data_IF_934045471453
#
_entry.id   IF_934045471453
#
_cell.length_a   1.000
_cell.length_b   1.000
_cell.length_c   1.000
_cell.angle_alpha   90.00
_cell.angle_beta   90.00
_cell.angle_gamma   90.00
#
_symmetry.space_group_name_H-M   'P 1'
#
loop_
_entity.id
_entity.type
_entity.pdbx_description
1 polymer ?
#
# COMPACT_ATOMS: atom_id res chain seq x y z
N UNK A 1 -67.62 -4.44 0.74
CA UNK A 1 -66.82 -4.62 -0.33
C UNK A 1 -64.87 -4.53 0.36
N UNK A 2 -64.40 -5.33 0.46
CA UNK A 2 -62.74 -4.97 0.92
C UNK A 2 -61.93 -4.51 0.05
N UNK A 3 -61.52 -3.56 0.08
CA UNK A 3 -59.85 -3.18 -0.43
C UNK A 3 -59.08 -3.29 -0.31
N UNK A 4 -58.72 -4.18 -1.13
CA UNK A 4 -57.13 -4.62 -1.33
C UNK A 4 -55.97 -3.75 -1.59
N UNK A 5 -55.19 -3.57 -0.65
CA UNK A 5 -54.18 -2.82 -0.37
C UNK A 5 -53.07 -3.86 -1.46
N UNK A 6 -52.41 -3.48 -2.36
CA UNK A 6 -51.46 -4.19 -3.17
C UNK A 6 -50.39 -3.27 -2.29
N UNK A 7 -49.64 -4.42 -1.60
CA UNK A 7 -48.58 -4.08 -1.61
C UNK A 7 -47.07 -3.86 -2.82
N UNK A 8 -46.46 -3.30 -2.97
CA UNK A 8 -45.41 -2.70 -4.12
C UNK A 8 -44.43 -3.70 -3.83
N UNK A 9 -44.34 -4.77 -4.83
CA UNK A 9 -43.53 -5.72 -4.92
C UNK A 9 -42.04 -4.93 -5.53
N UNK A 10 -41.42 -4.42 -4.38
CA UNK A 10 -39.99 -4.29 -4.97
C UNK A 10 -39.44 -5.48 -5.10
N UNK A 11 -38.68 -5.73 -6.43
CA UNK A 11 -37.92 -6.53 -6.83
C UNK A 11 -36.60 -6.60 -6.23
N UNK A 12 -36.21 -7.65 -5.23
CA UNK A 12 -35.05 -8.28 -4.65
C UNK A 12 -34.06 -7.46 -5.51
N UNK A 13 -33.24 -7.00 -5.33
CA UNK A 13 -31.72 -6.62 -5.50
C UNK A 13 -31.12 -7.93 -6.60
N UNK A 14 -30.46 -8.14 -7.53
CA UNK A 14 -29.90 -8.81 -7.95
C UNK A 14 -28.15 -8.33 -8.66
N UNK A 15 -27.39 -9.48 -8.57
CA UNK A 15 -25.90 -8.99 -9.46
C UNK A 15 -25.80 -9.71 -10.37
N UNK A 16 -25.79 -8.83 -11.49
CA UNK A 16 -25.57 -9.76 -13.04
C UNK A 16 -23.68 -10.49 -13.27
N UNK A 17 -23.79 -11.72 -13.07
CA UNK A 17 -22.62 -12.44 -13.15
C UNK A 17 -21.59 -12.22 -12.20
N UNK A 18 -21.96 -12.48 -10.81
CA UNK A 18 -21.30 -11.49 -9.88
C UNK A 18 -19.94 -13.09 -9.51
N UNK A 19 -18.75 -12.05 -9.05
CA UNK A 19 -17.28 -12.92 -9.01
C UNK A 19 -17.26 -12.79 -6.99
N UNK A 20 -16.62 -13.56 -7.03
CA UNK A 20 -16.30 -13.54 -5.45
C UNK A 20 -14.83 -12.74 -5.41
N UNK A 21 -14.89 -11.66 -4.32
CA UNK A 21 -13.26 -11.32 -4.35
C UNK A 21 -13.42 -11.03 -2.90
N UNK A 22 -12.29 -11.33 -2.51
CA UNK A 22 -11.86 -10.74 -0.92
C UNK A 22 -10.86 -9.51 -0.86
N UNK A 23 -11.25 -8.53 0.22
CA UNK A 23 -10.94 -7.17 0.47
C UNK A 23 -9.32 -7.61 1.08
N UNK A 24 -8.69 -7.03 0.51
CA UNK A 24 -6.89 -6.91 0.46
C UNK A 24 -6.91 -5.65 1.63
N UNK A 25 -6.93 -4.57 1.98
CA UNK A 25 -6.93 -3.58 2.90
C UNK A 25 -8.42 -3.18 3.22
N UNK A 26 -8.22 -2.33 4.46
CA UNK A 26 -9.22 -1.79 4.85
C UNK A 26 -9.94 -0.68 4.18
N UNK A 27 -11.35 -0.77 3.27
CA UNK A 27 -11.36 -0.14 2.63
C UNK A 27 -12.90 0.28 2.46
N UNK A 28 -12.93 1.34 2.76
CA UNK A 28 -14.66 2.25 3.35
C UNK A 28 -15.44 2.13 1.75
N UNK A 29 -16.86 0.94 2.36
CA UNK A 29 -17.79 0.83 1.76
C UNK A 29 -18.72 1.38 1.59
N UNK A 30 -19.22 2.35 0.20
CA UNK A 30 -19.93 3.23 -0.19
C UNK A 30 -20.98 3.02 -0.46
N UNK A 31 -21.58 4.19 0.16
CA UNK A 31 -23.57 3.89 -0.87
C UNK A 31 -23.72 4.31 -1.93
N UNK A 32 -22.45 5.03 -2.88
CA UNK A 32 -22.90 5.37 -4.32
C UNK A 32 -21.18 5.44 -4.74
N UNK A 33 -20.79 4.92 -6.08
CA UNK A 33 -19.29 4.94 -6.91
C UNK A 33 -18.81 6.27 -6.97
N UNK A 34 -18.87 7.10 -5.65
CA UNK A 34 -18.15 8.63 -5.26
C UNK A 34 -17.60 8.40 -4.27
N UNK A 35 -16.18 8.48 -4.42
CA UNK A 35 -15.58 8.91 -2.96
C UNK A 35 -16.02 9.71 -1.81
N UNK A 36 -16.87 11.16 -2.56
CA UNK A 36 -17.54 11.45 -1.77
C UNK A 36 -19.00 11.60 -1.04
N UNK A 37 -19.43 10.10 -1.74
CA UNK A 37 -20.38 9.55 -1.14
C UNK A 37 -20.23 9.40 0.52
N UNK A 38 -21.32 8.77 1.14
CA UNK A 38 -21.42 8.62 2.49
C UNK A 38 -20.90 6.45 2.20
N UNK A 39 -20.52 6.73 3.65
CA UNK A 39 -19.51 5.36 3.95
C UNK A 39 -20.68 4.80 5.17
N UNK A 40 -20.94 3.61 4.56
CA UNK A 40 -22.04 2.77 4.90
C UNK A 40 -21.52 1.83 5.64
N UNK A 41 -20.39 1.24 5.54
CA UNK A 41 -18.91 0.35 6.34
C UNK A 41 -17.72 0.72 6.13
N UNK A 42 -16.54 0.36 6.96
CA UNK A 42 -15.37 -0.19 6.74
C UNK A 42 -15.14 -1.75 6.85
N UNK A 43 -15.13 -2.29 5.44
CA UNK A 43 -14.91 -3.63 5.25
C UNK A 43 -13.19 -3.90 5.36
N UNK A 44 -12.94 -5.05 6.41
CA UNK A 44 -11.61 -5.28 6.36
C UNK A 44 -10.63 -6.24 5.82
N UNK A 45 -9.73 -6.38 6.01
CA UNK A 45 -8.74 -7.35 4.81
C UNK A 45 -9.45 -9.07 5.46
N UNK A 46 -9.36 -9.77 4.51
CA UNK A 46 -9.67 -10.90 4.27
C UNK A 46 -11.38 -11.25 4.14
N UNK A 47 -11.95 -10.64 4.27
CA UNK A 47 -13.52 -10.34 4.07
C UNK A 47 -13.76 -10.46 2.33
N UNK A 48 -14.30 -11.43 1.94
CA UNK A 48 -15.11 -12.11 1.38
C UNK A 48 -16.36 -11.38 0.49
N UNK A 49 -16.79 -10.49 -0.85
CA UNK A 49 -17.81 -10.48 -0.91
C UNK A 49 -18.01 -11.03 -2.06
N UNK A 50 -19.32 -11.37 -2.60
CA UNK A 50 -19.73 -11.30 -3.95
C UNK A 50 -20.47 -10.64 -4.61
N UNK A 51 -20.08 -10.13 -5.82
CA UNK A 51 -20.49 -8.86 -6.51
C UNK A 51 -19.47 -8.58 -7.91
N UNK A 52 -20.26 -7.79 -8.37
CA UNK A 52 -19.76 -7.31 -9.69
C UNK A 52 -18.84 -5.85 -10.00
N UNK A 53 -18.17 -6.23 -10.86
CA UNK A 53 -17.32 -4.64 -11.18
C UNK A 53 -17.98 -3.85 -11.90
N UNK A 54 -17.97 -2.85 -11.59
CA UNK A 54 -18.33 -1.62 -12.94
C UNK A 54 -17.39 -0.16 -12.63
N UNK A 55 -17.01 -0.15 -13.59
CA UNK A 55 -15.61 0.89 -13.61
C UNK A 55 -14.56 0.70 -12.73
N UNK A 56 -14.34 1.30 -11.60
CA UNK A 56 -13.36 1.00 -10.95
C UNK A 56 -13.94 1.04 -9.06
N UNK A 57 -15.29 0.36 -9.50
CA UNK A 57 -16.28 0.06 -8.24
C UNK A 57 -16.34 -1.24 -8.54
N UNK A 58 -16.38 -2.33 -7.03
CA UNK A 58 -17.06 -3.43 -6.89
C UNK A 58 -18.48 -3.17 -6.21
N UNK A 59 -18.93 -3.19 -6.83
CA UNK A 59 -20.91 -3.45 -6.37
C UNK A 59 -21.14 -4.77 -5.87
N UNK A 60 -21.65 -4.65 -4.86
CA UNK A 60 -22.23 -5.67 -3.72
C UNK A 60 -23.44 -5.28 -3.14
N UNK A 61 -23.66 -6.32 -2.49
CA UNK A 61 -25.41 -5.81 -1.89
C UNK A 61 -25.01 -6.39 -0.32
N UNK A 62 -25.03 -5.04 0.46
CA UNK A 62 -25.15 -5.08 2.12
C UNK A 62 -26.36 -4.77 2.50
N UNK A 63 -26.83 -5.45 3.40
CA UNK A 63 -28.33 -4.69 4.22
C UNK A 63 -28.71 -4.75 3.47
N UNK A 64 -29.45 -5.42 2.07
CA UNK A 64 -30.47 -5.42 0.81
C UNK A 64 -29.98 -4.26 0.41
N UNK A 65 -29.00 -3.36 0.39
CA UNK A 65 -28.93 -2.21 -0.46
C UNK A 65 -27.61 -2.53 -1.53
N UNK A 66 -27.56 -1.80 -2.21
CA UNK A 66 -26.08 -1.98 -3.27
C UNK A 66 -25.06 -1.28 -2.00
N UNK A 67 -24.16 -1.28 -2.65
CA UNK A 67 -23.26 -0.83 -1.72
C UNK A 67 -21.67 -1.01 -2.79
N UNK A 68 -20.86 -0.36 -2.94
CA UNK A 68 -19.65 0.00 -3.21
C UNK A 68 -18.17 0.34 -2.68
N UNK A 69 -17.44 -0.80 -3.07
CA UNK A 69 -15.82 -1.00 -2.49
C UNK A 69 -15.04 -0.19 -3.82
N UNK A 70 -14.11 0.14 -3.18
CA UNK A 70 -13.16 0.55 -4.67
C UNK A 70 -12.49 -1.05 -5.22
N UNK A 71 -12.71 -0.97 -6.35
CA UNK A 71 -12.24 -2.35 -7.11
C UNK A 71 -11.31 -2.83 -7.14
N UNK A 72 -9.85 -1.77 -7.17
CA UNK A 72 -8.57 -2.47 -6.96
C UNK A 72 -8.19 -2.87 -5.24
N UNK A 73 -9.09 -2.54 -4.46
CA UNK A 73 -8.88 -2.58 -3.07
C UNK A 73 -9.31 -4.44 -2.88
N UNK A 74 -9.33 -4.84 -4.11
CA UNK A 74 -10.23 -6.33 -4.18
C UNK A 74 -9.59 -7.37 -5.14
N UNK A 75 -9.51 -8.79 -4.72
CA UNK A 75 -8.66 -9.84 -5.48
C UNK A 75 -9.77 -10.62 -5.77
N UNK A 76 -9.42 -11.57 -6.83
CA UNK A 76 -10.36 -12.82 -7.60
C UNK A 76 -9.76 -13.62 -6.30
N UNK A 77 -10.91 -14.67 -6.06
CA UNK A 77 -10.71 -16.09 -5.39
C UNK A 77 -10.48 -17.06 -6.77
N UNK A 78 -9.15 -17.38 -7.25
CA UNK A 78 -9.36 -18.93 -8.09
C UNK A 78 -10.32 -20.13 -7.13
N UNK A 79 -10.78 -20.67 -7.95
CA UNK A 79 -11.61 -21.70 -7.46
C UNK A 79 -11.26 -22.82 -6.92
N UNK A 80 -11.37 -22.97 -5.74
CA UNK A 80 -11.47 -24.25 -4.75
C UNK A 80 -10.55 -24.96 -4.86
N UNK A 81 -9.26 -24.69 -4.42
CA UNK A 81 -8.04 -25.60 -4.28
C UNK A 81 -7.86 -25.46 -2.84
N UNK A 82 -7.37 -26.66 -1.86
CA UNK A 82 -6.93 -26.36 -0.72
C UNK A 82 -5.93 -25.17 -0.50
N UNK A 83 -6.00 -23.90 -0.51
CA UNK A 83 -4.43 -23.28 -0.57
C UNK A 83 -4.36 -22.36 0.95
N UNK A 84 -5.42 -22.26 1.97
CA UNK A 84 -4.92 -21.68 3.17
C UNK A 84 -5.52 -23.14 4.40
N UNK A 85 -4.83 -23.33 5.29
CA UNK A 85 -5.12 -23.72 6.79
C UNK A 85 -5.12 -22.44 7.31
N UNK A 86 -6.07 -22.15 7.82
CA UNK A 86 -6.11 -21.25 8.79
C UNK A 86 -4.98 -21.58 10.41
N UNK A 87 -4.37 -20.00 10.40
CA UNK A 87 -3.16 -20.22 11.03
C UNK A 87 -1.57 -20.79 11.37
N UNK A 88 -1.67 -21.26 9.74
CA UNK A 88 -0.99 -21.65 9.42
C UNK A 88 0.02 -20.31 9.41
N UNK A 89 1.90 -21.13 9.90
CA UNK A 89 2.75 -20.14 9.29
C UNK A 89 3.23 -20.20 8.49
N UNK A 90 4.82 -19.45 8.14
CA UNK A 90 5.19 -20.15 7.10
C UNK A 90 6.83 -20.82 7.44
N UNK A 91 7.02 -21.73 6.96
CA UNK A 91 8.27 -22.78 7.14
C UNK A 91 9.18 -22.82 5.48
N UNK A 92 10.50 -22.48 6.15
CA UNK A 92 11.39 -23.20 4.73
C UNK A 92 12.17 -24.90 5.39
N UNK A 93 11.85 -25.79 4.07
CA UNK A 93 12.70 -26.55 4.50
C UNK A 93 13.48 -26.48 4.53
N UNK A 94 14.48 -27.54 5.21
CA UNK A 94 15.89 -27.73 5.58
C UNK A 94 17.33 -28.76 5.42
N UNK A 95 15.88 -30.04 5.24
CA UNK A 95 16.65 -31.22 4.83
C UNK A 95 15.50 -31.95 3.72
N UNK A 96 15.57 -32.64 3.00
CA UNK A 96 14.98 -33.39 2.07
C UNK A 96 13.60 -34.52 3.14
N UNK A 97 12.70 -34.26 3.18
CA UNK A 97 11.20 -34.92 3.99
C UNK A 97 10.43 -35.41 3.35
N UNK A 98 10.26 -36.66 4.07
CA UNK A 98 8.74 -36.92 3.15
C UNK A 98 7.84 -36.71 3.51
N UNK A 99 6.92 -36.23 3.10
CA UNK A 99 5.32 -36.05 3.38
C UNK A 99 4.13 -37.02 3.05
N UNK A 100 3.80 -37.05 4.48
CA UNK A 100 2.81 -38.07 5.01
C UNK A 100 1.46 -37.62 5.07
N UNK A 101 0.53 -38.67 4.67
CA UNK A 101 -0.76 -38.36 5.02
C UNK A 101 -1.58 -37.83 6.50
N UNK A 102 -0.57 -38.58 7.30
CA UNK A 102 -0.93 -38.53 8.82
C UNK A 102 0.74 -37.97 9.57
N UNK A 103 -0.11 -37.65 10.86
CA UNK A 103 1.26 -36.81 11.92
C UNK A 103 2.18 -37.95 12.61
N UNK A 104 3.12 -39.11 12.15
CA UNK A 104 3.69 -39.55 12.78
C UNK A 104 4.55 -40.42 11.61
N UNK A 105 5.74 -41.21 12.14
CA UNK A 105 6.60 -41.24 11.32
C UNK A 105 6.00 -42.99 10.57
N UNK A 106 5.07 -43.44 11.08
CA UNK A 106 5.06 -44.73 10.20
C UNK A 106 3.47 -44.59 9.43
N UNK A 107 3.34 -43.28 9.03
CA UNK A 107 2.31 -42.61 8.00
C UNK A 107 2.49 -43.23 6.43
N UNK A 108 1.74 -43.29 5.74
CA UNK A 108 1.69 -43.59 4.64
C UNK A 108 2.91 -42.42 3.87
N UNK A 109 3.87 -42.58 2.80
CA UNK A 109 4.51 -41.55 2.17
C UNK A 109 3.94 -41.26 1.04
N UNK A 110 2.79 -39.68 1.05
CA UNK A 110 2.45 -39.63 -0.24
C UNK A 110 3.70 -38.68 -1.30
N UNK A 111 5.17 -38.38 -0.77
CA UNK A 111 5.98 -38.03 -1.79
C UNK A 111 6.94 -37.31 -0.69
N UNK A 112 7.15 -36.09 -1.36
CA UNK A 112 8.84 -35.77 -1.03
C UNK A 112 9.35 -34.37 -1.09
N UNK A 113 10.00 -33.57 -0.55
CA UNK A 113 9.58 -32.35 -0.20
C UNK A 113 11.34 -31.90 -0.77
N UNK A 114 12.06 -31.04 -1.09
CA UNK A 114 13.47 -30.89 -1.19
C UNK A 114 13.60 -29.68 -0.32
N UNK A 115 15.13 -29.44 0.49
CA UNK A 115 16.08 -28.42 0.48
C UNK A 115 15.53 -26.81 0.41
N UNK A 116 14.84 -25.67 1.05
CA UNK A 116 14.68 -24.79 0.54
C UNK A 116 13.25 -24.17 -0.16
N UNK A 117 12.25 -25.37 0.01
CA UNK A 117 10.95 -25.51 -0.46
C UNK A 117 10.43 -24.54 1.01
N UNK A 118 9.52 -23.67 0.52
CA UNK A 118 8.72 -23.03 1.33
C UNK A 118 7.54 -23.66 1.68
N UNK A 119 7.04 -23.95 2.63
CA UNK A 119 5.86 -24.43 2.86
C UNK A 119 5.17 -23.43 3.76
N UNK A 120 3.63 -23.21 3.92
CA UNK A 120 2.55 -22.41 4.69
C UNK A 120 1.96 -24.09 5.28
N UNK A 121 2.31 -23.71 6.87
CA UNK A 121 1.22 -24.90 7.66
C UNK A 121 1.18 -24.64 9.06
N UNK A 122 0.62 -25.16 9.81
CA UNK A 122 0.15 -25.10 10.98
C UNK A 122 1.30 -26.07 11.92
N UNK A 123 1.34 -25.88 12.96
CA UNK A 123 2.45 -27.26 13.64
C UNK A 123 1.13 -27.49 14.86
N UNK A 124 1.18 -29.25 14.62
CA UNK A 124 0.75 -29.61 15.39
C UNK A 124 1.18 -30.87 15.76
N UNK A 125 1.37 -31.02 17.08
CA UNK A 125 2.20 -32.17 17.86
C UNK A 125 3.62 -32.38 17.13
N UNK A 126 4.34 -31.66 16.95
CA UNK A 126 5.95 -31.57 16.12
C UNK A 126 5.88 -31.87 14.50
N UNK A 127 4.46 -31.89 13.70
CA UNK A 127 4.47 -31.95 12.55
C UNK A 127 3.74 -30.39 12.23
N UNK A 128 4.18 -30.07 10.96
CA UNK A 128 3.36 -28.98 10.01
C UNK A 128 2.41 -29.51 9.47
N UNK A 129 0.98 -29.33 9.20
CA UNK A 129 -0.18 -29.71 8.54
C UNK A 129 -0.16 -29.14 7.48
N UNK A 130 -0.08 -28.73 6.48
CA UNK A 130 0.17 -27.69 5.00
C UNK A 130 -0.73 -28.84 3.78
N UNK A 131 -0.82 -27.96 2.74
CA UNK A 131 -1.78 -28.51 1.37
C UNK A 131 -0.40 -29.21 0.94
N UNK A 132 -0.71 -30.60 0.45
CA UNK A 132 0.24 -31.41 -0.71
C UNK A 132 -0.67 -32.01 -1.79
N UNK A 133 -0.68 -31.58 -3.19
CA UNK A 133 -1.07 -32.05 -3.83
C UNK A 133 -2.72 -31.73 -3.73
N UNK A 134 -3.02 -31.04 -3.16
CA UNK A 134 -4.91 -30.88 -2.93
C UNK A 134 -5.14 -31.75 -1.61
N UNK A 135 -4.16 -32.25 -0.75
CA UNK A 135 -4.52 -32.76 0.59
C UNK A 135 -3.71 -32.39 1.31
N UNK A 136 -4.62 -32.59 2.63
CA UNK A 136 -3.73 -32.30 4.33
C UNK A 136 -2.46 -33.31 3.71
N UNK A 137 -1.49 -32.95 4.15
CA UNK A 137 -0.53 -33.83 4.34
C UNK A 137 0.51 -32.78 5.47
N UNK A 138 1.92 -33.88 6.09
CA UNK A 138 2.36 -33.71 7.58
C UNK A 138 4.09 -33.64 6.72
N UNK A 139 4.42 -33.06 7.26
CA UNK A 139 6.11 -33.03 7.52
C UNK A 139 6.63 -32.60 8.89
N UNK A 140 7.74 -33.15 9.39
CA UNK A 140 8.52 -33.28 10.56
C UNK A 140 8.95 -32.34 10.98
N UNK A 141 8.53 -30.99 11.97
CA UNK A 141 8.98 -29.81 12.30
C UNK A 141 10.34 -29.71 12.39
N UNK A 142 11.19 -30.65 12.73
CA UNK A 142 12.73 -30.64 13.11
C UNK A 142 13.30 -30.22 12.19
N UNK A 143 12.86 -30.42 10.99
CA UNK A 143 13.59 -30.16 9.68
C UNK A 143 13.04 -28.99 9.17
N UNK A 144 12.45 -28.05 9.54
CA UNK A 144 11.83 -27.11 9.30
C UNK A 144 12.59 -25.88 9.81
N UNK A 145 12.89 -24.86 9.37
CA UNK A 145 13.14 -23.72 9.89
C UNK A 145 11.75 -22.48 9.70
N UNK A 146 11.35 -22.40 11.09
CA UNK A 146 9.77 -21.29 11.10
C UNK A 146 10.56 -20.14 10.11
N UNK A 147 9.64 -19.55 9.22
CA UNK A 147 9.85 -18.21 8.89
C UNK A 147 9.07 -17.52 9.83
N UNK A 148 10.04 -16.47 10.68
CA UNK A 148 9.26 -15.94 11.21
C UNK A 148 9.33 -14.52 10.42
N UNK A 149 8.05 -14.31 9.82
CA UNK A 149 7.66 -12.76 9.26
C UNK A 149 8.09 -11.95 9.74
N UNK A 150 8.74 -10.82 10.20
CA UNK A 150 8.92 -9.67 10.40
C UNK A 150 8.10 -9.53 9.91
N UNK A 151 6.36 -8.89 10.39
CA UNK A 151 5.61 -8.23 9.73
C UNK A 151 6.44 -6.81 9.20
N UNK A 152 6.15 -7.11 8.04
CA UNK A 152 6.56 -6.29 7.36
C UNK A 152 6.63 -4.60 7.45
N UNK A 153 7.32 -4.03 8.27
CA UNK A 153 7.04 -2.69 9.14
C UNK A 153 7.01 -1.54 8.40
N UNK A 154 5.69 -1.53 8.04
CA UNK A 154 5.42 -0.48 6.74
C UNK A 154 5.38 0.55 7.53
N UNK A 155 6.09 1.82 6.77
CA UNK A 155 6.24 3.10 7.10
C UNK A 155 4.96 4.50 6.45
N UNK A 156 4.01 4.63 7.52
CA UNK A 156 2.65 5.05 7.46
C UNK A 156 3.41 6.51 6.78
N UNK A 157 2.85 6.90 5.57
CA UNK A 157 2.61 8.29 4.93
C UNK A 157 1.92 9.31 6.39
N UNK A 158 1.03 9.08 6.89
CA UNK A 158 -0.26 10.20 7.61
C UNK A 158 0.68 10.10 9.38
N UNK A 159 1.35 9.69 9.70
CA UNK A 159 1.86 9.32 10.51
C UNK A 159 2.90 10.58 11.24
N UNK A 160 3.20 10.67 12.16
CA UNK A 160 3.81 12.13 12.45
C UNK A 160 5.26 12.44 12.02
N UNK A 161 6.05 13.43 11.31
CA UNK A 161 7.46 13.24 11.27
C UNK A 161 8.17 12.75 13.17
N UNK A 162 9.54 12.10 12.41
CA UNK A 162 10.16 11.72 13.27
C UNK A 162 11.34 12.62 13.16
N UNK A 163 11.69 13.33 12.47
CA UNK A 163 13.47 14.19 11.99
C UNK A 163 12.64 15.58 12.38
N UNK A 164 13.68 16.00 12.93
CA UNK A 164 13.79 17.36 13.62
C UNK A 164 14.19 18.47 12.11
N UNK A 165 13.70 19.35 12.38
CA UNK A 165 14.49 20.69 11.54
C UNK A 165 16.38 20.76 11.69
N UNK A 166 16.74 20.48 12.71
CA UNK A 166 17.86 21.08 12.99
C UNK A 166 18.61 19.43 12.10
N UNK A 167 17.99 18.55 12.48
CA UNK A 167 18.76 16.98 12.00
C UNK A 167 18.67 17.17 10.25
N UNK A 168 17.26 17.28 10.03
CA UNK A 168 17.63 17.81 7.97
C UNK A 168 18.34 18.66 7.84
N UNK A 169 18.46 20.10 8.27
CA UNK A 169 19.34 20.76 7.93
C UNK A 169 21.10 20.42 8.01
N UNK A 170 21.30 19.43 9.08
CA UNK A 170 22.39 19.11 9.61
C UNK A 170 22.70 18.23 8.54
N UNK A 171 21.97 17.32 8.01
CA UNK A 171 22.43 16.30 7.04
C UNK A 171 22.58 17.24 5.74
N UNK A 172 21.85 17.88 5.56
CA UNK A 172 21.63 18.44 4.05
C UNK A 172 22.84 19.39 3.26
N UNK A 173 23.71 20.03 4.93
CA UNK A 173 24.74 20.35 4.99
C UNK A 173 26.02 19.61 4.44
N UNK A 174 25.87 17.92 5.37
CA UNK A 174 27.45 17.02 5.05
C UNK A 174 27.50 16.52 3.65
N UNK A 175 26.07 16.82 2.70
CA UNK A 175 25.90 16.51 1.60
C UNK A 175 25.99 17.38 0.63
N UNK A 176 25.97 18.43 0.99
CA UNK A 176 25.99 19.70 0.06
C UNK A 176 26.12 20.78 0.59
N UNK A 177 27.30 21.08 1.00
CA UNK A 177 28.33 21.94 1.61
C UNK A 177 28.13 23.47 1.40
N UNK A 178 27.82 23.27 -0.12
CA UNK A 178 27.57 25.06 -0.20
C UNK A 178 26.50 25.14 -1.36
N UNK A 179 25.40 24.64 -0.22
CA UNK A 179 23.90 24.77 -0.71
C UNK A 179 23.24 26.10 -0.05
N UNK A 180 22.54 26.65 -0.89
CA UNK A 180 21.85 28.25 -0.32
C UNK A 180 20.96 28.04 0.65
N UNK A 181 21.28 28.97 1.60
CA UNK A 181 20.06 29.06 2.77
C UNK A 181 18.55 28.97 2.40
N UNK A 182 18.26 29.48 1.38
CA UNK A 182 17.33 28.96 0.36
C UNK A 182 16.38 27.79 0.61
N UNK A 183 17.15 26.47 0.44
CA UNK A 183 17.05 25.13 0.56
C UNK A 183 17.04 24.52 1.89
N UNK A 184 17.91 25.31 3.12
CA UNK A 184 18.04 25.04 3.87
C UNK A 184 16.32 25.80 4.77
N UNK A 185 15.48 26.24 4.62
CA UNK A 185 14.19 27.01 5.16
C UNK A 185 13.50 25.62 4.38
N UNK A 186 13.71 25.00 3.10
CA UNK A 186 12.74 24.02 3.48
C UNK A 186 12.21 22.76 4.28
N UNK A 187 13.28 22.85 4.97
CA UNK A 187 13.08 21.45 6.19
C UNK A 187 12.53 22.16 6.99
N UNK A 188 12.18 23.12 6.87
CA UNK A 188 10.96 23.75 7.97
C UNK A 188 9.54 23.44 7.20
N UNK A 189 9.94 24.16 6.01
CA UNK A 189 8.49 24.23 5.43
C UNK A 189 7.91 22.97 5.04
N UNK A 190 8.33 21.96 4.94
CA UNK A 190 8.60 20.57 5.04
C UNK A 190 7.40 19.85 5.77
N UNK A 191 7.98 20.49 6.83
CA UNK A 191 7.61 19.74 8.65
C UNK A 191 5.79 20.58 8.76
N UNK A 192 6.19 21.95 8.35
CA UNK A 192 4.86 23.17 8.80
C UNK A 192 3.81 22.65 7.74
N UNK A 193 4.26 22.29 6.34
CA UNK A 193 3.17 21.95 5.04
C UNK A 193 2.77 20.71 5.59
N UNK A 194 3.36 19.39 5.94
CA UNK A 194 3.00 17.82 6.61
C UNK A 194 2.21 18.10 7.31
N UNK A 195 2.53 18.67 8.40
CA UNK A 195 1.66 18.59 9.76
C UNK A 195 0.07 19.45 9.40
N UNK A 196 0.13 20.48 8.42
CA UNK A 196 -1.16 21.03 7.97
C UNK A 196 -1.94 19.89 7.48
N UNK A 197 -0.89 19.22 6.56
CA UNK A 197 -1.72 18.17 5.73
C UNK A 197 -2.25 16.93 6.37
N UNK A 198 -1.47 16.57 7.63
CA UNK A 198 -1.56 15.19 8.06
C UNK A 198 -0.65 14.25 7.31
N UNK A 199 0.45 14.25 6.86
CA UNK A 199 1.26 14.09 5.77
C UNK A 199 2.94 14.11 6.30
N UNK A 200 3.56 12.85 6.42
CA UNK A 200 4.77 12.96 6.83
C UNK A 200 5.83 13.94 6.00
N UNK A 201 6.28 15.05 6.88
CA UNK A 201 6.98 15.65 6.27
C UNK A 201 8.48 15.74 6.15
N UNK A 202 8.84 15.20 6.61
CA UNK A 202 10.31 14.39 6.90
C UNK A 202 10.46 13.22 5.36
N UNK A 203 9.68 12.28 5.77
CA UNK A 203 9.72 12.06 4.23
C UNK A 203 9.50 12.08 3.32
N UNK A 204 8.70 13.35 3.03
CA UNK A 204 8.94 14.47 1.53
C UNK A 204 10.09 15.11 1.68
N UNK A 205 10.40 15.50 2.19
CA UNK A 205 12.14 15.98 2.40
C UNK A 205 12.76 14.73 2.07
N UNK A 206 12.82 13.98 2.81
CA UNK A 206 13.87 12.82 2.14
C UNK A 206 13.82 12.77 0.77
N UNK A 207 12.21 12.31 0.25
CA UNK A 207 12.04 12.13 -1.15
C UNK A 207 12.76 13.39 -2.17
N UNK A 208 12.93 15.07 -1.66
CA UNK A 208 12.92 15.84 -2.66
C UNK A 208 14.38 16.15 -2.47
N UNK A 209 15.27 15.20 -1.32
CA UNK A 209 16.66 14.72 -1.70
C UNK A 209 17.01 13.78 -2.96
N UNK A 210 16.46 13.02 -2.77
CA UNK A 210 16.52 12.25 -3.74
C UNK A 210 16.45 12.15 -5.00
N UNK A 211 15.01 12.95 -5.19
CA UNK A 211 14.36 13.85 -6.68
C UNK A 211 15.30 14.71 -6.97
N UNK A 212 15.62 15.51 -6.46
CA UNK A 212 16.81 16.67 -6.69
C UNK A 212 18.03 16.47 -6.72
N UNK A 213 18.78 15.67 -6.20
CA UNK A 213 19.91 15.20 -6.16
C UNK A 213 20.36 16.02 -4.70
N UNK A 214 20.02 15.93 -3.83
CA UNK A 214 20.19 16.79 -2.44
C UNK A 214 20.70 18.27 -3.31
N UNK A 215 19.17 18.99 -3.66
CA UNK A 215 19.01 20.06 -4.51
C UNK A 215 20.17 20.68 -5.45
N UNK A 216 20.89 19.77 -6.32
CA UNK A 216 22.06 20.32 -7.01
C UNK A 216 21.48 20.32 -8.16
N UNK A 217 19.85 19.90 -8.69
CA UNK A 217 19.71 19.77 -10.10
C UNK A 217 20.62 19.16 -11.05
N UNK A 218 20.40 17.80 -11.34
CA UNK A 218 20.93 17.55 -12.53
C UNK A 218 19.92 16.29 -13.50
N UNK A 219 18.88 16.69 -13.56
CA UNK A 219 18.16 16.07 -14.16
C UNK A 219 16.94 16.80 -15.12
N UNK A 220 15.83 16.86 -15.35
CA UNK A 220 14.77 17.19 -16.28
C UNK A 220 14.42 18.35 -15.73
N UNK A 221 14.19 18.31 -14.34
CA UNK A 221 13.83 19.91 -13.74
C UNK A 221 15.00 20.46 -13.25
N UNK A 222 14.62 21.83 -13.52
CA UNK A 222 15.48 22.90 -13.37
C UNK A 222 15.00 23.62 -11.80
N UNK A 223 16.16 24.54 -10.73
CA UNK A 223 15.97 24.69 -9.90
C UNK A 223 14.76 26.33 -9.86
N UNK A 224 14.55 26.50 -11.01
CA UNK A 224 13.62 27.52 -10.88
C UNK A 224 12.44 26.90 -11.16
N UNK A 225 11.85 25.91 -10.92
CA UNK A 225 10.95 25.30 -11.27
C UNK A 225 10.10 25.03 -9.91
N UNK A 226 10.75 24.73 -8.99
CA UNK A 226 10.35 24.89 -7.33
C UNK A 226 9.76 23.63 -7.37
N UNK A 227 9.92 22.38 -8.57
CA UNK A 227 9.11 21.12 -8.45
C UNK A 227 10.17 20.30 -7.72
N UNK A 228 9.97 20.00 -6.44
CA UNK A 228 11.37 19.30 -5.73
C UNK A 228 10.91 17.63 -5.58
N UNK A 229 9.88 17.36 -6.49
CA UNK A 229 8.94 15.86 -6.53
C UNK A 229 9.16 15.36 -8.30
N UNK A 230 9.99 16.23 -8.68
CA UNK A 230 9.50 15.69 -10.04
C UNK A 230 7.92 15.55 -10.75
N UNK A 231 7.09 16.23 -9.98
CA UNK A 231 5.54 16.19 -10.73
C UNK A 231 5.80 16.77 -12.21
N UNK A 232 4.65 15.59 -12.65
CA UNK A 232 4.89 15.83 -14.51
C UNK A 232 5.56 15.83 -15.13
N UNK A 233 7.18 15.15 -14.78
CA UNK A 233 8.31 14.81 -15.42
C UNK A 233 8.16 13.65 -15.72
N UNK A 234 8.75 13.77 -17.04
CA UNK A 234 8.57 12.22 -17.88
C UNK A 234 9.51 11.76 -18.61
N UNK A 235 10.78 12.52 -18.23
CA UNK A 235 12.10 12.04 -18.99
C UNK A 235 12.25 12.88 -20.43
N UNK A 236 13.61 12.95 -21.16
CA UNK A 236 14.15 12.95 -22.28
C UNK A 236 13.90 14.43 -22.47
N UNK A 237 13.76 15.53 -21.62
CA UNK A 237 14.00 16.68 -21.30
C UNK A 237 12.65 17.60 -21.42
N UNK A 238 11.67 16.57 -20.70
CA UNK A 238 10.48 17.53 -20.32
C UNK A 238 10.48 17.54 -18.92
N UNK A 239 10.57 18.81 -18.15
CA UNK A 239 10.53 19.41 -17.24
C UNK A 239 9.79 19.25 -16.26
N UNK A 240 8.51 18.60 -16.55
CA UNK A 240 7.19 18.77 -15.87
C UNK A 240 7.24 20.29 -15.44
N UNK A 241 6.02 20.36 -14.47
CA UNK A 241 5.01 21.20 -13.74
C UNK A 241 6.67 22.63 -13.10
N UNK A 242 5.88 23.63 -13.01
CA UNK A 242 6.74 24.79 -12.17
C UNK A 242 6.03 25.38 -10.87
N UNK A 243 6.27 25.69 -10.12
CA UNK A 243 5.50 25.74 -8.86
C UNK A 243 5.89 27.68 -8.48
N UNK A 244 5.54 28.73 -8.28
CA UNK A 244 5.53 29.99 -8.24
C UNK A 244 6.51 30.60 -7.29
N UNK A 245 6.30 29.34 -6.30
CA UNK A 245 7.58 29.72 -5.30
C UNK A 245 7.97 28.41 -4.07
N UNK A 246 8.95 28.21 -3.34
CA UNK A 246 9.62 27.35 -3.20
C UNK A 246 8.37 26.59 -1.88
N UNK A 247 7.66 27.17 -1.23
CA UNK A 247 6.22 26.92 -0.42
C UNK A 247 5.42 26.14 -0.99
N UNK A 248 4.99 26.97 -2.55
CA UNK A 248 3.86 26.09 -3.08
C UNK A 248 4.59 25.03 -4.01
N UNK A 249 5.91 24.64 -4.44
CA UNK A 249 6.25 23.36 -4.32
C UNK A 249 6.36 22.52 -3.55
N UNK A 250 6.55 22.87 -2.06
CA UNK A 250 6.85 21.78 -1.24
C UNK A 250 5.09 21.37 -0.89
N UNK A 251 4.21 22.03 -0.60
CA UNK A 251 2.61 22.28 -0.46
C UNK A 251 2.05 21.23 -1.96
N UNK A 252 2.64 21.35 -3.31
CA UNK A 252 2.11 20.37 -4.26
C UNK A 252 2.67 18.84 -3.96
N UNK A 253 3.80 18.53 -3.45
CA UNK A 253 4.56 17.61 -3.57
C UNK A 253 3.62 16.76 -1.57
N UNK A 254 3.76 17.42 -1.24
CA UNK A 254 2.45 16.75 0.23
C UNK A 254 0.98 17.05 -0.17
N UNK A 255 0.66 17.67 -1.10
CA UNK A 255 -0.40 17.11 -1.43
C UNK A 255 -0.87 15.58 -2.45
N UNK A 256 0.43 15.75 -3.37
CA UNK A 256 0.22 14.39 -3.81
C UNK A 256 0.78 12.94 -3.29
N UNK A 257 1.64 13.15 -2.26
CA UNK A 257 1.74 12.21 -0.93
C UNK A 257 0.35 11.67 -0.25
N UNK A 258 -0.37 13.01 0.11
CA UNK A 258 -1.48 12.68 0.41
C UNK A 258 -2.73 12.14 -0.17
N UNK A 259 -2.57 12.56 -1.64
CA UNK A 259 -3.61 12.03 -2.76
C UNK A 259 -3.40 10.15 -2.55
N UNK A 260 -1.68 9.68 -2.13
CA UNK A 260 -1.45 8.31 -2.37
C UNK A 260 -1.75 8.26 -0.98
N UNK A 261 -1.87 8.49 -0.07
CA UNK A 261 -2.06 8.33 1.17
C UNK A 261 -3.52 7.81 1.57
N UNK A 262 -4.15 8.90 1.47
CA UNK A 262 -5.79 8.69 2.30
C UNK A 262 -6.71 9.77 1.10
N UNK A 263 -7.92 9.20 1.91
CA UNK A 263 -8.90 10.36 1.26
C UNK A 263 -9.26 11.22 1.94
N UNK A 264 -9.03 12.13 2.78
CA UNK A 264 -9.10 13.32 3.60
C UNK A 264 -8.78 14.09 2.59
N UNK A 265 -9.68 15.51 2.71
CA UNK A 265 -10.02 16.23 1.70
C UNK A 265 -8.60 17.42 2.11
N UNK A 266 -8.07 17.87 1.19
CA UNK A 266 -6.91 19.15 1.53
C UNK A 266 -7.38 20.23 2.45
N UNK A 267 -6.52 20.29 3.27
CA UNK A 267 -6.43 21.19 4.52
C UNK A 267 -6.74 22.94 4.08
N UNK A 268 -5.61 22.70 2.74
CA UNK A 268 -5.09 23.99 2.22
C UNK A 268 -5.86 24.07 0.99
N UNK A 269 -5.60 25.17 -0.22
CA UNK A 269 -6.01 25.15 -2.01
C UNK A 269 -5.33 24.33 -2.00
N UNK A 270 -5.79 22.98 -3.52
CA UNK A 270 -5.09 22.46 -4.27
C UNK A 270 -4.47 23.21 -5.18
N UNK A 271 -3.14 22.82 -4.83
CA UNK A 271 -1.68 23.55 -5.58
C UNK A 271 -1.24 22.38 -6.55
N UNK A 272 -1.55 21.43 -6.50
CA UNK A 272 -1.27 20.17 -7.60
C UNK A 272 -1.89 20.03 -8.85
N UNK A 273 -1.49 20.26 -9.87
CA UNK A 273 -1.94 20.01 -11.16
C UNK A 273 -2.39 18.52 -11.20
N UNK A 274 -1.78 17.68 -10.62
CA UNK A 274 -1.80 15.95 -10.75
C UNK A 274 -2.60 15.84 -9.93
N UNK A 275 -3.03 16.35 -8.78
CA UNK A 275 -3.64 15.66 -7.42
C UNK A 275 -5.20 14.56 -7.98
N UNK A 276 -5.91 15.35 -9.24
CA UNK A 276 -7.10 14.06 -9.32
C UNK A 276 -6.90 13.20 -10.20
N UNK A 277 -5.43 12.97 -10.72
CA UNK A 277 -4.95 11.75 -11.59
C UNK A 277 -4.41 10.26 -10.55
N UNK A 278 -4.19 11.11 -9.38
CA UNK A 278 -3.72 10.05 -8.16
C UNK A 278 -5.03 9.33 -7.57
N UNK A 279 -5.05 7.94 -7.94
CA UNK A 279 -5.88 7.20 -7.13
C UNK A 279 -5.76 7.36 -5.87
N UNK A 280 -6.77 7.88 -4.85
CA UNK A 280 -6.73 8.41 -3.70
C UNK A 280 -6.45 6.93 -2.55
N UNK A 281 -5.84 7.17 -1.81
CA UNK A 281 -5.53 6.08 -0.78
C UNK A 281 -4.80 5.26 -1.39
N UNK A 282 -3.92 4.84 -2.54
CA UNK A 282 -3.84 3.86 -3.29
C UNK A 282 -2.04 3.26 -2.63
N UNK A 283 -1.43 4.34 -1.70
CA UNK A 283 -0.52 3.98 -1.21
C UNK A 283 -0.06 4.43 -0.09
N UNK A 284 -0.98 3.98 1.12
CA UNK A 284 -0.94 4.70 2.65
C UNK A 284 0.48 4.63 3.12
N UNK A 285 1.30 3.79 2.40
CA UNK A 285 2.83 3.54 3.21
C UNK A 285 3.93 3.74 2.08
N UNK A 286 5.02 4.44 2.49
CA UNK A 286 5.83 4.81 1.70
C UNK A 286 6.47 3.75 0.60
N UNK A 287 6.71 2.56 0.85
CA UNK A 287 7.20 1.10 0.65
C UNK A 287 6.38 0.89 -0.73
N UNK A 288 5.09 1.36 -0.63
CA UNK A 288 4.13 1.56 -1.86
C UNK A 288 3.89 2.47 -2.99
N UNK A 289 4.84 3.54 -2.36
CA UNK A 289 5.63 4.39 -3.52
C UNK A 289 6.07 3.32 -4.76
N UNK A 290 6.81 2.75 -4.19
CA UNK A 290 7.37 1.69 -4.90
C UNK A 290 6.61 0.71 -5.86
N UNK A 291 5.78 1.33 -7.28
CA UNK A 291 4.78 0.16 -7.93
C UNK A 291 4.84 -1.07 -7.92
N UNK A 292 6.47 -1.91 -8.13
CA UNK A 292 6.73 -3.41 -7.59
C UNK A 292 6.19 -3.91 -6.15
N UNK A 293 6.14 -2.95 -5.56
CA UNK A 293 6.06 -3.37 -4.11
C UNK A 293 4.79 -3.43 -3.59
N UNK A 294 4.13 -2.36 -4.26
CA UNK A 294 2.21 -2.05 -4.00
C UNK A 294 1.57 -3.43 -4.60
N UNK A 295 0.72 -3.91 -4.04
CA UNK A 295 0.20 -4.82 -4.13
C UNK A 295 -1.06 -4.20 -5.28
N UNK A 296 -1.62 -3.09 -5.27
CA UNK A 296 -2.19 -2.33 -6.23
C UNK A 296 -1.78 -1.93 -7.44
N UNK A 297 -0.18 -2.30 -7.56
CA UNK A 297 0.02 -1.83 -8.99
C UNK A 297 0.22 -0.18 -9.35
N UNK A 298 0.02 0.50 -8.18
CA UNK A 298 0.14 2.40 -8.06
C UNK A 298 1.50 2.45 -7.45
N UNK A 299 1.90 3.48 -7.62
CA UNK A 299 2.72 4.59 -6.92
C UNK A 299 3.61 5.36 -7.75
N UNK A 300 4.51 6.14 -6.34
CA UNK A 300 5.35 7.10 -7.36
C UNK A 300 6.02 6.89 -8.33
N UNK A 301 6.73 5.90 -8.20
CA UNK A 301 8.33 5.10 -9.36
C UNK A 301 7.96 3.87 -9.44
N UNK A 302 8.65 3.71 -10.53
CA UNK A 302 8.54 1.53 -11.07
C UNK A 302 9.37 1.23 -10.29
N UNK A 303 10.98 1.89 -9.97
CA UNK A 303 11.76 1.33 -9.38
C UNK A 303 11.50 0.67 -8.26
N UNK A 304 11.67 -0.65 -7.92
CA UNK A 304 11.47 -1.38 -6.48
C UNK A 304 12.18 -0.84 -5.33
N UNK A 305 13.48 -0.17 -5.37
CA UNK A 305 13.94 0.30 -4.38
C UNK A 305 14.14 1.91 -4.14
N UNK A 306 12.94 2.11 -4.46
CA UNK A 306 12.37 3.70 -4.38
C UNK A 306 12.31 4.12 -3.16
N UNK A 307 11.54 3.51 -2.22
CA UNK A 307 11.35 3.75 -0.48
C UNK A 307 12.38 3.27 -0.20
N UNK A 308 13.16 2.17 -0.18
CA UNK A 308 14.22 1.87 0.21
C UNK A 308 15.54 2.85 0.44
N UNK A 309 15.46 3.87 -0.85
CA UNK A 309 16.44 5.20 -0.76
C UNK A 309 16.33 6.09 -0.14
N UNK A 310 14.75 6.06 -0.03
CA UNK A 310 13.56 7.33 0.50
C UNK A 310 14.19 7.09 2.15
N UNK A 311 13.84 5.80 2.70
CA UNK A 311 14.00 5.53 3.94
C UNK A 311 15.73 5.50 4.28
N UNK A 312 16.31 5.13 3.55
CA UNK A 312 17.87 5.46 4.00
C UNK A 312 18.55 6.78 3.70
N UNK A 313 17.39 7.28 3.23
CA UNK A 313 17.77 9.03 3.46
C UNK A 313 17.31 9.53 4.60
N UNK A 314 16.23 9.30 4.98
CA UNK A 314 15.60 9.48 6.57
C UNK A 314 16.66 9.21 7.65
N UNK A 315 17.07 8.06 7.56
CA UNK A 315 17.95 7.33 8.37
C UNK A 315 19.33 7.93 8.62
N UNK A 316 19.75 8.61 7.58
CA UNK A 316 20.96 9.44 7.57
C UNK A 316 20.80 10.61 8.31
N UNK A 317 19.27 11.45 8.13
CA UNK A 317 18.87 12.06 8.79
C UNK A 317 18.94 12.15 10.48
N UNK A 318 18.05 11.02 10.41
CA UNK A 318 18.04 10.73 12.33
C UNK A 318 19.35 10.21 12.78
N UNK A 319 20.56 10.14 12.17
CA UNK A 319 22.15 9.90 13.11
C UNK A 319 22.31 11.31 13.08
N UNK A 320 22.12 12.29 12.74
CA UNK A 320 22.59 13.78 12.41
C UNK A 320 22.45 14.33 14.03
#
# INVERSE_FOLDING_TARGET
MALTYRIPSTKPLTLDNPINREIRVSVNVREDRDFKSQIAFLAKPGQIYQGQKEGDWFKFIHEGNYVYAYYPFTMPIEEHRLTHIEGSENWTVTSTLNVRNESHTNATIMGSVSPGLKISGVLENNWVKFIYNDEHAYVYSQHLDREIEEEEKLTPLTDKSVATEEQMVKYLLSVNPTISDKYLKLAKTYLVEGEIEGIRGDLAFAQSLLETGNFTFGGDVAESQNNYAGIGATGGGNPGNSFPTPEIGVRAQIQHLKAYANTEPLVQENVDPRFHYVVRASAPYLEWLSIQLNPYGYGWAYNANYAELILGILDKILEQ
#
